data_IF_464267789055
#
_entry.id   IF_464267789055
#
_cell.length_a   1.000
_cell.length_b   1.000
_cell.length_c   1.000
_cell.angle_alpha   90.00
_cell.angle_beta   90.00
_cell.angle_gamma   90.00
#
_symmetry.space_group_name_H-M   'P 1'
#
loop_
_entity.id
_entity.type
_entity.pdbx_description
1 polymer ?
#
# COMPACT_ATOMS: atom_id res chain seq x y z
N UNK A 1 83.65 -6.50 33.46
CA UNK A 1 83.18 -6.81 32.04
C UNK A 1 82.20 -7.62 31.90
N UNK A 2 81.10 -7.57 31.25
CA UNK A 2 79.85 -8.44 30.93
C UNK A 2 78.35 -7.33 31.81
N UNK A 3 77.91 -6.77 31.12
CA UNK A 3 76.72 -6.28 31.02
C UNK A 3 75.74 -7.55 30.62
N UNK A 4 74.26 -7.44 31.41
CA UNK A 4 73.01 -7.92 30.94
C UNK A 4 71.75 -6.66 31.23
N UNK A 5 71.94 -5.73 30.53
CA UNK A 5 70.68 -4.79 30.94
C UNK A 5 69.20 -5.94 29.97
N UNK A 6 68.37 -6.26 30.70
CA UNK A 6 67.16 -7.15 30.29
C UNK A 6 66.32 -5.93 29.54
N UNK A 7 66.16 -5.61 28.09
CA UNK A 7 65.17 -5.22 27.56
C UNK A 7 63.78 -5.33 27.86
N UNK A 8 62.74 -4.76 28.37
CA UNK A 8 61.50 -5.17 28.60
C UNK A 8 61.31 -4.34 27.43
N UNK A 9 60.56 -5.32 26.33
CA UNK A 9 59.94 -5.00 25.73
C UNK A 9 58.46 -4.12 25.83
N UNK A 10 58.27 -3.04 25.35
CA UNK A 10 57.30 -2.32 25.05
C UNK A 10 56.40 -2.64 24.01
N UNK A 11 55.10 -3.45 24.63
CA UNK A 11 53.96 -3.75 23.83
C UNK A 11 53.39 -3.13 22.96
N UNK A 12 53.33 -2.20 22.15
CA UNK A 12 52.16 -1.21 22.10
C UNK A 12 51.64 -1.76 21.26
N UNK A 13 50.25 -2.27 21.85
CA UNK A 13 49.20 -2.85 21.64
C UNK A 13 48.69 -1.55 20.40
N UNK A 14 48.53 -1.17 19.87
CA UNK A 14 47.77 -0.41 18.54
C UNK A 14 46.82 -1.00 18.26
N UNK A 15 45.69 -0.42 18.99
CA UNK A 15 44.09 -0.78 18.58
C UNK A 15 44.24 -0.34 16.79
N UNK A 16 44.61 -1.10 15.86
CA UNK A 16 44.45 -0.94 14.60
C UNK A 16 43.13 -1.81 14.90
N UNK A 17 42.05 -1.04 14.71
CA UNK A 17 40.53 -1.18 14.62
C UNK A 17 40.20 -1.56 13.11
N UNK A 18 39.93 -2.68 12.44
CA UNK A 18 40.29 -2.85 10.96
C UNK A 18 39.13 -1.70 10.40
N UNK A 19 39.79 -0.93 9.47
CA UNK A 19 39.03 -0.09 8.30
C UNK A 19 38.08 -0.55 8.30
N UNK A 20 38.08 -1.76 7.85
CA UNK A 20 36.56 -2.45 6.94
C UNK A 20 35.63 -2.63 8.38
N UNK A 21 35.57 -2.62 9.45
CA UNK A 21 34.43 -2.40 10.38
C UNK A 21 33.45 -0.88 10.02
N UNK A 22 34.64 0.60 10.29
CA UNK A 22 33.79 1.07 9.83
C UNK A 22 33.64 1.35 8.47
N UNK A 23 33.54 1.21 7.30
CA UNK A 23 33.28 0.72 6.16
C UNK A 23 32.03 0.04 6.12
N UNK A 24 31.93 -1.11 6.83
CA UNK A 24 30.62 -1.89 7.11
C UNK A 24 29.67 -1.33 7.80
N UNK A 25 30.00 -0.32 8.47
CA UNK A 25 28.78 0.28 8.86
C UNK A 25 28.55 1.53 8.49
N UNK A 26 29.55 2.15 7.45
CA UNK A 26 29.29 3.58 6.74
C UNK A 26 28.72 3.13 5.66
N UNK A 27 28.74 1.91 5.20
CA UNK A 27 28.16 1.32 3.58
C UNK A 27 26.92 0.54 4.18
N UNK A 28 26.42 0.10 5.32
CA UNK A 28 25.02 -0.10 6.03
C UNK A 28 24.11 1.09 6.71
N UNK A 29 24.62 2.11 6.82
CA UNK A 29 24.47 3.58 6.73
C UNK A 29 23.67 4.26 5.52
N UNK A 30 24.71 4.21 4.89
CA UNK A 30 24.45 5.09 3.21
C UNK A 30 23.46 4.05 2.31
N UNK A 31 23.77 2.46 2.55
CA UNK A 31 22.59 1.19 2.07
C UNK A 31 21.19 1.92 3.10
N UNK A 32 21.65 1.83 4.25
CA UNK A 32 20.39 2.08 4.98
C UNK A 32 19.38 3.41 4.54
N UNK A 33 20.20 4.45 4.30
CA UNK A 33 19.63 5.51 3.49
C UNK A 33 19.26 5.79 2.58
N UNK A 34 19.85 4.67 1.30
CA UNK A 34 19.78 4.70 -0.16
C UNK A 34 18.28 3.46 -0.07
N UNK A 35 18.00 2.83 0.81
CA UNK A 35 17.05 1.99 0.67
C UNK A 35 15.83 2.03 2.09
N UNK A 36 16.21 3.37 3.13
CA UNK A 36 15.18 4.00 3.72
C UNK A 36 14.25 4.39 2.60
N UNK A 37 13.50 4.13 1.85
CA UNK A 37 12.47 4.51 0.48
C UNK A 37 11.82 5.21 1.79
N UNK A 38 11.40 6.33 1.58
CA UNK A 38 10.05 7.12 1.43
C UNK A 38 8.82 6.27 0.95
N UNK A 39 7.96 5.60 1.58
CA UNK A 39 7.13 4.91 0.59
C UNK A 39 6.41 5.63 -0.67
N UNK A 40 6.63 5.66 -1.67
CA UNK A 40 6.59 6.81 -2.53
C UNK A 40 5.15 6.78 -2.91
N UNK A 41 4.56 7.82 -2.25
CA UNK A 41 3.32 8.23 -2.79
C UNK A 41 3.03 8.33 -4.30
N UNK A 42 1.96 7.16 -4.97
CA UNK A 42 1.63 7.47 -6.30
C UNK A 42 0.16 8.14 -6.03
N UNK A 43 0.69 9.59 -5.83
CA UNK A 43 -0.19 10.46 -6.57
C UNK A 43 -1.22 9.98 -7.67
N UNK A 44 -2.17 9.49 -7.93
CA UNK A 44 -2.99 9.47 -9.13
C UNK A 44 -3.24 10.80 -9.69
N UNK A 45 -2.84 10.93 -10.92
CA UNK A 45 -2.41 12.36 -12.10
C UNK A 45 -3.78 12.65 -11.47
N UNK A 46 -3.85 13.70 -11.26
CA UNK A 46 -5.38 14.36 -11.37
C UNK A 46 -6.18 15.45 -12.68
N UNK A 47 -6.19 14.93 -13.75
CA UNK A 47 -6.78 15.30 -15.13
C UNK A 47 -8.25 15.73 -14.36
N UNK A 48 -8.85 15.40 -13.58
CA UNK A 48 -10.32 16.19 -12.97
C UNK A 48 -9.80 17.14 -12.09
N UNK A 49 -9.14 17.57 -11.06
CA UNK A 49 -9.14 18.82 -10.43
C UNK A 49 -9.04 19.68 -11.45
N UNK A 50 -8.21 19.35 -12.38
CA UNK A 50 -8.27 20.84 -13.53
C UNK A 50 -9.63 20.86 -13.72
N UNK A 51 -10.79 19.98 -13.85
CA UNK A 51 -12.02 20.37 -14.26
C UNK A 51 -12.90 21.27 -13.22
N UNK A 52 -12.53 20.62 -12.06
CA UNK A 52 -12.85 21.12 -10.84
C UNK A 52 -12.32 22.93 -10.85
N UNK A 53 -11.31 22.73 -11.01
CA UNK A 53 -10.20 24.67 -10.59
C UNK A 53 -11.12 25.22 -11.88
N UNK A 54 -11.28 24.79 -12.54
CA UNK A 54 -12.26 25.57 -13.92
C UNK A 54 -13.63 26.05 -13.84
N UNK A 55 -14.53 25.13 -13.10
CA UNK A 55 -15.40 25.53 -12.77
C UNK A 55 -15.89 25.99 -11.59
N UNK A 56 -14.73 26.06 -10.27
CA UNK A 56 -14.51 26.81 -9.40
C UNK A 56 -14.24 28.15 -9.31
N UNK A 57 -13.88 28.40 -10.60
CA UNK A 57 -13.56 29.85 -10.90
C UNK A 57 -14.77 30.86 -10.45
N UNK A 58 -15.84 30.37 -10.42
CA UNK A 58 -17.29 30.79 -10.73
C UNK A 58 -18.06 30.88 -9.67
N UNK A 59 -17.32 30.36 -8.24
CA UNK A 59 -18.03 30.67 -7.18
C UNK A 59 -17.06 31.29 -6.15
N UNK A 60 -16.67 32.25 -6.03
CA UNK A 60 -15.81 33.09 -4.93
C UNK A 60 -17.62 33.32 -4.19
N UNK A 61 -17.47 32.84 -3.05
CA UNK A 61 -18.15 33.17 -1.72
C UNK A 61 -18.44 31.83 -1.08
N UNK A 62 -18.29 32.26 0.17
CA UNK A 62 -19.29 31.36 1.42
C UNK A 62 -17.10 30.60 1.79
N UNK A 63 -16.99 31.06 2.92
CA UNK A 63 -16.92 30.48 4.28
C UNK A 63 -15.14 29.52 4.68
N UNK A 64 -13.96 30.17 5.00
CA UNK A 64 -12.82 29.80 5.48
C UNK A 64 -13.57 29.21 6.91
N UNK A 65 -13.99 28.12 7.51
CA UNK A 65 -14.01 27.32 8.58
C UNK A 65 -12.62 26.91 9.08
N UNK A 66 -11.67 27.50 9.70
CA UNK A 66 -11.01 27.47 10.90
C UNK A 66 -11.75 26.54 11.92
N UNK A 67 -11.49 25.03 11.87
CA UNK A 67 -12.13 24.57 12.73
C UNK A 67 -11.33 22.96 12.89
N UNK A 68 -9.96 23.20 13.37
CA UNK A 68 -9.02 22.08 13.78
C UNK A 68 -9.48 21.93 15.23
N UNK A 69 -10.80 20.83 14.90
CA UNK A 69 -11.43 20.32 15.95
C UNK A 69 -10.12 19.06 16.53
N UNK A 70 -9.17 19.67 17.20
CA UNK A 70 -8.43 18.41 18.19
C UNK A 70 -9.11 16.98 18.43
N UNK A 71 -10.31 16.53 17.60
CA UNK A 71 -10.65 15.44 18.06
C UNK A 71 -9.98 14.28 16.82
N UNK A 72 -8.90 13.38 17.77
CA UNK A 72 -8.25 12.65 16.70
C UNK A 72 -9.57 11.74 16.24
N UNK A 73 -9.64 12.07 15.00
CA UNK A 73 -10.87 11.37 14.36
C UNK A 73 -9.93 9.84 14.20
N UNK A 74 -11.15 8.80 14.72
CA UNK A 74 -10.51 7.37 14.30
C UNK A 74 -10.30 7.27 12.69
N UNK A 75 -9.25 6.62 12.47
CA UNK A 75 -8.99 6.46 11.03
C UNK A 75 -9.14 5.09 10.81
N UNK A 76 -10.62 5.65 9.80
CA UNK A 76 -11.51 4.00 9.08
C UNK A 76 -10.96 3.43 8.06
N UNK A 77 -10.60 2.07 8.53
CA UNK A 77 -9.19 1.24 7.20
C UNK A 77 -10.42 -0.03 7.16
N UNK A 78 -10.71 -0.17 5.58
CA UNK A 78 -11.43 -1.36 5.21
C UNK A 78 -10.07 -2.40 4.34
N UNK A 79 -9.83 -3.53 4.60
CA UNK A 79 -9.01 -4.60 4.39
C UNK A 79 -9.84 -5.72 3.44
N UNK A 80 -9.40 -5.07 2.30
CA UNK A 80 -9.77 -6.18 1.07
C UNK A 80 -8.73 -7.49 0.75
N UNK A 81 -9.45 -8.80 1.47
CA UNK A 81 -8.48 -9.69 1.15
C UNK A 81 -8.51 -10.59 0.23
N UNK A 82 -7.71 -10.60 -1.00
CA UNK A 82 -7.68 -11.64 -2.27
C UNK A 82 -7.15 -13.09 -1.35
N UNK A 83 -8.29 -13.90 -2.01
CA UNK A 83 -7.96 -15.52 -1.72
C UNK A 83 -8.50 -16.66 -2.56
N UNK A 84 -8.40 -17.39 -2.37
CA UNK A 84 -9.21 -18.72 -3.60
C UNK A 84 -9.28 -19.74 -2.95
N UNK A 85 -10.58 -21.09 -2.83
CA UNK A 85 -10.81 -21.76 -1.88
C UNK A 85 -9.79 -22.39 -1.50
N UNK A 86 -8.96 -23.09 -2.75
CA UNK A 86 -7.98 -23.94 -2.20
C UNK A 86 -6.99 -23.33 -0.95
N UNK A 87 -6.62 -21.80 -0.31
CA UNK A 87 -6.06 -21.53 0.27
C UNK A 87 -7.36 -20.56 1.82
N UNK A 88 -8.11 -21.81 1.74
CA UNK A 88 -8.90 -21.38 3.10
C UNK A 88 -7.90 -21.43 4.19
N UNK A 89 -6.82 -22.38 4.23
CA UNK A 89 -5.91 -22.22 5.85
C UNK A 89 -5.53 -21.11 5.82
N UNK A 90 -4.72 -20.43 5.09
CA UNK A 90 -4.58 -18.55 4.57
C UNK A 90 -4.87 -17.60 5.22
N UNK A 91 -6.08 -17.79 4.38
CA UNK A 91 -7.35 -16.64 4.86
C UNK A 91 -7.90 -17.08 6.32
N UNK A 92 -8.17 -18.42 7.04
CA UNK A 92 -7.79 -18.47 8.29
C UNK A 92 -6.79 -17.58 9.10
N UNK A 93 -5.54 -18.04 8.56
CA UNK A 93 -4.73 -17.53 9.14
C UNK A 93 -4.84 -15.91 9.59
N UNK A 94 -5.01 -15.15 8.35
CA UNK A 94 -5.45 -14.06 8.21
C UNK A 94 -6.54 -13.44 9.26
N UNK A 95 -7.55 -13.91 9.01
CA UNK A 95 -8.92 -13.90 9.68
C UNK A 95 -8.49 -14.11 11.33
N UNK A 96 -7.94 -15.00 11.86
CA UNK A 96 -7.36 -15.38 12.88
C UNK A 96 -5.89 -14.13 13.93
N UNK A 97 -5.61 -13.48 12.61
CA UNK A 97 -4.50 -12.54 13.03
C UNK A 97 -4.81 -11.07 13.09
N UNK A 98 -4.59 -10.70 11.73
CA UNK A 98 -4.30 -8.90 11.44
C UNK A 98 -5.75 -8.17 10.97
N UNK A 99 -6.21 -9.38 10.29
CA UNK A 99 -7.19 -8.70 9.54
C UNK A 99 -8.79 -8.02 10.35
N UNK A 100 -8.95 -8.76 11.53
CA UNK A 100 -9.97 -8.08 12.97
C UNK A 100 -9.08 -6.58 13.13
N UNK A 101 -7.91 -6.32 12.94
CA UNK A 101 -7.35 -5.18 13.56
C UNK A 101 -8.01 -4.25 12.77
N UNK A 102 -8.33 -4.37 11.32
CA UNK A 102 -9.19 -3.15 10.63
C UNK A 102 -10.18 -3.08 10.89
N UNK A 103 -11.03 -2.12 10.91
CA UNK A 103 -12.18 -1.33 11.18
C UNK A 103 -13.14 -2.20 10.65
N UNK A 104 -13.26 -2.78 9.25
CA UNK A 104 -13.67 -3.65 7.92
C UNK A 104 -13.16 -3.96 7.78
N UNK A 105 -13.26 -5.59 7.55
CA UNK A 105 -12.50 -6.59 6.40
C UNK A 105 -13.68 -7.65 5.46
N UNK A 106 -13.13 -8.21 4.51
CA UNK A 106 -14.09 -8.98 3.75
C UNK A 106 -12.79 -9.73 2.71
N UNK A 107 -13.10 -11.25 2.57
CA UNK A 107 -12.36 -12.04 1.53
C UNK A 107 -12.73 -11.73 0.08
N UNK A 108 -11.97 -11.99 -0.54
CA UNK A 108 -12.44 -11.82 -2.36
C UNK A 108 -12.10 -13.39 -2.79
N UNK A 109 -12.87 -14.26 -2.86
CA UNK A 109 -12.73 -15.30 -3.94
C UNK A 109 -13.58 -15.58 -4.98
N UNK A 110 -13.68 -16.48 -5.38
CA UNK A 110 -14.30 -17.43 -6.26
C UNK A 110 -16.06 -18.06 -6.57
N UNK A 111 -15.63 -17.96 -4.78
CA UNK A 111 -16.77 -18.40 -4.04
C UNK A 111 -17.54 -17.62 -2.86
N UNK A 112 -18.54 -17.91 -2.51
CA UNK A 112 -18.97 -17.00 -0.77
C UNK A 112 -18.39 -18.31 0.33
N UNK A 113 -18.04 -17.44 1.21
CA UNK A 113 -17.68 -18.82 2.18
C UNK A 113 -18.40 -18.03 3.46
N UNK A 114 -19.54 -17.97 4.42
CA UNK A 114 -19.54 -17.62 5.53
C UNK A 114 -18.65 -17.33 6.51
N UNK A 115 -17.96 -18.47 6.84
CA UNK A 115 -16.81 -18.57 7.84
C UNK A 115 -15.84 -17.35 7.70
N UNK A 116 -15.55 -17.06 6.42
CA UNK A 116 -15.13 -16.22 5.88
C UNK A 116 -14.98 -14.67 5.89
N UNK A 117 -16.29 -14.88 5.43
CA UNK A 117 -16.95 -13.61 5.29
C UNK A 117 -16.36 -13.33 3.93
N UNK A 118 -16.36 -13.85 2.85
CA UNK A 118 -15.66 -13.94 1.43
C UNK A 118 -17.01 -13.66 0.50
N UNK A 119 -16.94 -12.76 -0.81
CA UNK A 119 -17.58 -12.50 -1.71
C UNK A 119 -17.04 -13.07 -2.82
N UNK A 120 -18.38 -13.56 -3.56
CA UNK A 120 -17.58 -14.02 -4.85
C UNK A 120 -17.61 -12.95 -5.95
N UNK A 121 -16.01 -12.63 -5.86
CA UNK A 121 -16.05 -11.60 -6.64
C UNK A 121 -14.89 -12.16 -8.11
N UNK A 122 -14.65 -13.00 -8.84
CA UNK A 122 -14.62 -13.13 -10.17
C UNK A 122 -15.51 -15.26 -10.11
N UNK A 123 -15.61 -15.47 -11.27
CA UNK A 123 -16.10 -17.20 -11.53
C UNK A 123 -15.21 -17.77 -11.67
N UNK A 124 -14.17 -17.54 -11.69
CA UNK A 124 -12.69 -18.55 -11.74
C UNK A 124 -11.42 -17.80 -11.19
N UNK A 125 -10.58 -18.70 -10.60
CA UNK A 125 -9.46 -18.53 -10.10
C UNK A 125 -8.18 -18.98 -10.64
N UNK A 126 -7.96 -17.82 -11.13
CA UNK A 126 -6.47 -17.91 -11.93
C UNK A 126 -5.86 -16.43 -11.90
N UNK A 127 -4.53 -16.48 -12.38
CA UNK A 127 -4.13 -14.79 -12.54
C UNK A 127 -4.35 -13.51 -13.30
N UNK A 128 -4.81 -14.38 -14.45
CA UNK A 128 -6.07 -13.73 -15.69
C UNK A 128 -7.23 -13.40 -15.01
N UNK A 129 -7.99 -13.85 -13.95
CA UNK A 129 -8.96 -13.35 -13.62
C UNK A 129 -8.81 -12.48 -12.31
N UNK A 130 -7.69 -11.93 -11.73
CA UNK A 130 -7.15 -11.29 -10.58
C UNK A 130 -7.54 -9.76 -11.11
N UNK A 131 -7.20 -9.26 -11.79
CA UNK A 131 -7.81 -8.31 -12.11
C UNK A 131 -9.87 -7.66 -12.13
N UNK A 132 -10.21 -8.54 -12.67
CA UNK A 132 -11.78 -9.29 -12.24
C UNK A 132 -12.31 -8.84 -10.88
N UNK A 133 -11.32 -10.27 -10.16
CA UNK A 133 -11.68 -10.35 -9.19
C UNK A 133 -11.36 -8.32 -8.25
N UNK A 134 -10.17 -7.96 -8.36
CA UNK A 134 -10.02 -6.42 -7.70
C UNK A 134 -10.95 -5.73 -8.31
N UNK A 135 -11.57 -5.49 -9.25
CA UNK A 135 -12.65 -4.49 -9.82
C UNK A 135 -13.86 -4.96 -8.99
N UNK A 136 -14.36 -5.94 -8.74
CA UNK A 136 -15.05 -6.33 -8.27
C UNK A 136 -15.48 -6.47 -6.62
N UNK A 137 -14.45 -6.42 -5.94
CA UNK A 137 -13.57 -5.76 -4.31
C UNK A 137 -13.91 -4.85 -4.53
N UNK A 138 -13.62 -3.86 -5.57
CA UNK A 138 -13.46 -2.27 -5.44
C UNK A 138 -14.68 -1.71 -5.63
N UNK A 139 -15.38 -1.78 -6.47
CA UNK A 139 -16.95 -1.78 -6.64
C UNK A 139 -17.54 -2.27 -5.29
N UNK A 140 -17.63 -3.35 -4.60
CA UNK A 140 -17.68 -3.92 -3.03
C UNK A 140 -17.74 -2.63 -1.83
N UNK A 141 -16.38 -2.13 -2.09
CA UNK A 141 -15.77 -1.39 -1.04
C UNK A 141 -16.89 0.21 -1.51
N UNK A 142 -16.86 0.24 -2.80
CA UNK A 142 -17.83 1.25 -3.02
C UNK A 142 -19.13 1.58 -2.47
N UNK A 143 -19.70 0.10 -3.15
CA UNK A 143 -21.03 0.12 -2.16
C UNK A 143 -21.06 0.17 -1.06
N UNK A 144 -20.75 -0.47 0.01
CA UNK A 144 -20.72 -0.78 1.49
C UNK A 144 -19.84 0.48 2.36
N UNK A 145 -18.75 0.71 1.85
CA UNK A 145 -17.57 1.42 2.80
C UNK A 145 -17.34 2.46 2.73
N UNK A 146 -18.15 3.26 1.09
CA UNK A 146 -17.58 4.73 0.82
C UNK A 146 -17.12 5.63 1.52
N UNK A 147 -17.93 5.66 2.83
CA UNK A 147 -17.49 6.51 3.85
C UNK A 147 -16.59 6.34 4.62
N UNK A 148 -16.16 5.33 4.32
CA UNK A 148 -14.53 5.00 4.78
C UNK A 148 -13.19 5.70 4.61
N UNK A 149 -12.30 5.74 5.30
CA UNK A 149 -11.32 6.75 4.73
C UNK A 149 -9.94 6.21 4.28
N UNK A 150 -9.57 4.93 4.64
CA UNK A 150 -8.78 4.00 3.25
C UNK A 150 -8.77 3.00 3.15
N UNK A 151 -8.75 2.20 2.26
CA UNK A 151 -9.15 0.55 1.76
C UNK A 151 -7.48 -0.34 1.75
N UNK A 152 -6.99 -0.83 2.18
CA UNK A 152 -5.91 -2.33 2.31
C UNK A 152 -6.50 -2.72 0.79
N UNK A 153 -5.98 -3.06 0.15
CA UNK A 153 -5.82 -4.28 -0.78
C UNK A 153 -4.69 -5.02 -0.28
N UNK A 154 -4.53 -6.39 0.07
CA UNK A 154 -3.82 -7.53 0.57
C UNK A 154 -3.78 -8.81 -0.12
N UNK A 155 -3.17 -9.84 -0.05
CA UNK A 155 -2.88 -11.17 -0.41
C UNK A 155 -3.17 -12.22 0.83
N UNK A 156 -3.72 -13.67 0.67
CA UNK A 156 -3.59 -14.56 1.50
C UNK A 156 -2.51 -14.69 2.31
N UNK A 157 -1.49 -14.58 1.94
CA UNK A 157 -0.04 -14.82 2.51
C UNK A 157 0.79 -13.55 2.56
N UNK A 158 -0.20 -12.44 2.85
CA UNK A 158 0.64 -10.84 3.12
C UNK A 158 0.19 -11.00 4.99
N UNK A 159 1.50 -10.07 5.38
CA UNK A 159 0.98 -9.71 7.07
C UNK A 159 1.10 -8.30 7.08
N UNK A 160 0.11 -7.54 7.59
CA UNK A 160 0.20 -6.63 7.80
C UNK A 160 0.07 -5.73 9.08
N UNK A 161 0.59 -5.06 9.49
CA UNK A 161 0.85 -4.60 11.10
C UNK A 161 0.05 -3.59 11.05
N UNK A 162 -1.08 -3.62 11.24
CA UNK A 162 -2.32 -2.65 10.76
C UNK A 162 -1.79 -1.57 11.55
N UNK A 163 -1.72 -1.40 12.82
CA UNK A 163 -0.99 -0.15 14.02
C UNK A 163 0.17 0.43 13.06
N UNK A 164 0.81 -0.09 12.25
CA UNK A 164 2.10 1.02 11.69
C UNK A 164 1.37 1.68 10.20
N UNK A 165 0.44 0.84 9.68
CA UNK A 165 -0.57 1.11 9.05
C UNK A 165 -1.04 2.35 9.12
N UNK A 166 -2.04 2.89 10.48
CA UNK A 166 -2.94 3.36 11.00
C UNK A 166 -2.19 4.48 11.26
N UNK A 167 -0.28 4.31 11.74
CA UNK A 167 0.78 5.76 12.09
C UNK A 167 0.81 6.10 10.42
N UNK A 168 1.13 5.49 9.80
CA UNK A 168 1.74 6.40 8.30
C UNK A 168 0.52 6.79 8.12
N UNK A 169 -0.90 6.90 8.14
CA UNK A 169 -1.70 7.23 7.47
C UNK A 169 -2.18 8.40 8.23
N UNK A 170 -1.74 9.00 9.60
CA UNK A 170 -2.97 9.35 10.41
C UNK A 170 -2.42 10.78 10.02
N UNK A 171 -2.04 11.98 9.36
CA UNK A 171 -2.01 12.73 9.27
C UNK A 171 -2.13 13.08 7.77
N UNK A 172 -2.80 12.09 7.01
CA UNK A 172 -3.33 12.32 5.65
C UNK A 172 -5.20 12.21 5.39
N UNK A 173 -5.11 13.23 4.63
CA UNK A 173 -6.32 13.63 4.01
C UNK A 173 -7.02 12.14 2.97
N UNK A 174 -7.86 11.71 3.30
CA UNK A 174 -8.93 10.64 3.27
C UNK A 174 -8.98 11.78 1.60
N UNK A 175 -10.01 12.91 1.54
CA UNK A 175 -9.78 13.22 0.46
C UNK A 175 -8.84 13.38 -0.55
N UNK A 176 -7.81 13.46 -0.17
CA UNK A 176 -6.82 13.69 -1.36
C UNK A 176 -6.54 12.14 -1.91
N UNK A 177 -6.51 12.30 -3.32
CA UNK A 177 -6.19 10.80 -4.03
C UNK A 177 -4.89 10.22 -4.44
N UNK A 178 -4.62 9.41 -3.06
CA UNK A 178 -3.47 8.92 -2.83
C UNK A 178 -3.75 7.42 -3.24
N UNK A 179 -2.58 6.33 -3.52
CA UNK A 179 -2.36 5.53 -3.64
C UNK A 179 -1.01 5.04 -3.04
N UNK A 180 -0.46 3.98 -1.52
CA UNK A 180 0.87 3.60 -1.21
C UNK A 180 0.90 2.38 -1.46
N UNK A 181 2.21 1.83 -1.42
CA UNK A 181 2.76 0.78 -1.44
C UNK A 181 3.62 0.47 -2.20
N UNK A 182 4.54 -0.78 -2.31
CA UNK A 182 5.69 -1.02 -2.93
C UNK A 182 5.53 -0.30 -4.57
N UNK A 183 6.42 0.53 -4.90
CA UNK A 183 5.54 0.86 -6.91
C UNK A 183 7.28 -0.13 -7.17
N UNK A 184 6.49 -0.16 -8.23
CA UNK A 184 7.26 -0.68 -9.15
C UNK A 184 7.23 -0.39 -10.31
N UNK A 185 8.41 -0.28 -11.20
CA UNK A 185 8.67 0.11 -12.85
C UNK A 185 8.89 -0.46 -13.92
N UNK A 186 8.97 -2.03 -14.16
CA UNK A 186 9.24 -2.15 -15.39
C UNK A 186 7.98 -2.40 -16.28
N UNK A 187 6.94 -2.21 -16.15
CA UNK A 187 5.59 -2.37 -16.84
C UNK A 187 4.73 -1.35 -17.23
N UNK A 188 5.00 0.07 -16.21
CA UNK A 188 4.13 1.18 -16.50
C UNK A 188 4.95 2.36 -16.39
N UNK A 189 5.24 3.22 -17.43
CA UNK A 189 6.11 4.45 -17.05
C UNK A 189 6.43 5.07 -15.94
N UNK A 190 5.08 5.83 -15.06
CA UNK A 190 4.78 6.20 -14.13
C UNK A 190 4.75 5.23 -12.42
N UNK A 191 4.98 3.82 -13.34
CA UNK A 191 4.93 3.10 -11.93
C UNK A 191 3.76 2.07 -11.96
N UNK A 192 3.78 1.50 -11.07
CA UNK A 192 2.38 0.47 -10.38
C UNK A 192 3.07 0.02 -8.79
N UNK A 193 2.23 -0.37 -7.62
CA UNK A 193 1.99 -0.50 -6.82
C UNK A 193 1.99 -2.19 -6.55
N UNK A 194 3.05 -3.13 -6.59
CA UNK A 194 2.62 -4.56 -6.22
C UNK A 194 1.48 -4.98 -5.53
N UNK A 195 1.21 -6.05 -6.14
CA UNK A 195 0.15 -6.47 -5.61
C UNK A 195 0.37 -7.54 -4.76
N UNK A 196 0.88 -8.24 -4.77
CA UNK A 196 1.48 -9.33 -3.89
C UNK A 196 1.84 -8.30 -2.23
N UNK A 197 2.98 -7.40 -2.09
CA UNK A 197 3.04 -6.37 -1.09
C UNK A 197 1.75 -5.61 -0.40
N UNK A 198 0.61 -5.95 -1.06
CA UNK A 198 -0.26 -4.91 -0.76
C UNK A 198 -0.11 -3.46 -0.96
N UNK A 199 -1.15 -2.64 -1.31
CA UNK A 199 -1.53 -1.28 -1.71
C UNK A 199 -2.67 -0.61 -1.01
N UNK A 200 -2.60 0.50 -0.11
CA UNK A 200 -3.38 1.42 0.33
C UNK A 200 -4.14 2.30 -0.55
N UNK A 201 -5.31 2.60 -0.27
CA UNK A 201 -5.39 3.98 -1.52
C UNK A 201 -6.58 4.60 -0.35
N UNK A 202 -6.60 5.78 -0.65
CA UNK A 202 -7.55 6.71 0.00
C UNK A 202 -8.98 6.33 -0.79
N UNK A 203 -9.82 7.53 0.16
CA UNK A 203 -11.39 7.22 -0.36
C UNK A 203 -11.22 8.11 -1.53
N UNK A 204 -10.80 9.46 -1.69
CA UNK A 204 -10.42 9.92 -3.21
C UNK A 204 -9.99 9.10 -3.77
N UNK A 205 -9.36 8.69 -3.73
CA UNK A 205 -8.42 7.37 -4.86
C UNK A 205 -9.39 6.47 -5.30
N UNK A 206 -9.67 5.26 -4.05
CA UNK A 206 -11.32 4.37 -4.72
C UNK A 206 -12.52 5.29 -5.72
N UNK A 207 -12.77 6.34 -5.56
CA UNK A 207 -13.89 7.20 -6.04
C UNK A 207 -13.29 7.26 -7.53
N UNK A 208 -12.21 7.85 -8.03
CA UNK A 208 -11.56 8.08 -9.25
C UNK A 208 -11.30 6.70 -9.78
N UNK A 209 -10.95 5.85 -9.09
CA UNK A 209 -10.46 4.52 -9.87
C UNK A 209 -11.40 3.71 -10.45
N UNK A 210 -13.01 3.66 -9.57
CA UNK A 210 -14.40 3.69 -10.30
C UNK A 210 -14.74 4.53 -11.28
N UNK A 211 -14.49 5.56 -11.17
CA UNK A 211 -14.83 6.80 -12.39
C UNK A 211 -13.99 6.39 -13.63
N UNK A 212 -13.08 5.60 -13.41
CA UNK A 212 -12.21 5.65 -14.52
C UNK A 212 -12.53 4.16 -14.94
N UNK A 213 -13.01 3.51 -14.24
CA UNK A 213 -13.52 2.33 -14.29
C UNK A 213 -14.90 2.16 -15.63
N UNK A 214 -15.10 3.16 -15.29
CA UNK A 214 -16.88 3.27 -15.86
C UNK A 214 -16.58 3.87 -17.12
N UNK A 215 -15.52 4.59 -17.44
CA UNK A 215 -15.39 5.90 -18.45
C UNK A 215 -14.37 5.32 -19.75
N UNK A 216 -13.45 4.16 -19.14
CA UNK A 216 -12.44 3.96 -19.90
C UNK A 216 -12.54 2.27 -20.04
N UNK A 217 -13.58 1.70 -21.80
CA UNK A 217 -13.28 0.34 -22.00
C UNK A 217 -12.03 -0.32 -21.77
N UNK A 218 -10.78 0.07 -21.89
CA UNK A 218 -9.59 -0.82 -21.65
C UNK A 218 -9.47 -0.71 -20.55
N UNK A 219 -9.76 -0.34 -19.27
CA UNK A 219 -9.68 -0.29 -17.78
C UNK A 219 -10.77 -1.01 -17.17
N UNK A 220 -12.10 -0.95 -17.73
CA UNK A 220 -13.58 -1.69 -17.50
C UNK A 220 -12.98 -2.87 -18.55
N UNK A 221 -12.00 -3.42 -19.51
CA UNK A 221 -12.54 -4.21 -20.51
C UNK A 221 -12.89 -5.86 -19.37
N UNK A 222 -13.93 -6.55 -20.12
CA UNK A 222 -14.01 -8.33 -19.88
C UNK A 222 -12.67 -8.62 -20.02
N UNK A 223 -12.02 -8.28 -21.13
CA UNK A 223 -10.51 -8.95 -20.93
C UNK A 223 -9.71 -9.51 -19.62
N UNK A 224 -10.27 -10.72 -19.48
CA UNK A 224 -9.31 -12.03 -18.38
C UNK A 224 -8.14 -11.32 -19.07
N UNK A 225 -6.89 -11.75 -18.25
CA UNK A 225 -5.88 -11.32 -18.72
C UNK A 225 -4.85 -10.28 -18.38
N UNK A 226 -3.90 -10.24 -17.98
CA UNK A 226 -2.75 -8.97 -17.18
C UNK A 226 -2.65 -9.15 -15.45
N UNK A 227 -1.04 -8.92 -15.27
CA UNK A 227 -1.58 -8.84 -13.66
C UNK A 227 -2.06 -7.38 -13.08
N UNK A 228 -2.87 -7.99 -11.99
CA UNK A 228 -3.83 -6.84 -11.52
C UNK A 228 -3.42 -5.56 -11.32
N UNK A 229 -2.26 -5.58 -10.84
CA UNK A 229 -1.36 -4.32 -10.17
C UNK A 229 -1.16 -3.67 -11.44
N UNK A 230 -0.42 -4.11 -12.15
CA UNK A 230 -0.32 -3.11 -13.81
C UNK A 230 -1.05 -2.91 -13.97
N UNK A 231 -2.60 -3.42 -14.41
CA UNK A 231 -3.69 -2.92 -14.43
C UNK A 231 -4.39 -1.58 -13.94
N UNK A 232 -4.52 -1.44 -12.54
CA UNK A 232 -3.94 -0.40 -11.63
C UNK A 232 -3.64 0.78 -12.04
N UNK A 233 -2.02 -0.09 -12.33
CA UNK A 233 -1.36 1.28 -12.43
C UNK A 233 -1.43 2.16 -13.63
N UNK A 234 -2.02 1.33 -15.09
CA UNK A 234 -2.54 1.50 -16.01
C UNK A 234 -3.38 2.78 -15.78
N UNK A 235 -4.52 2.32 -15.36
CA UNK A 235 -6.06 3.18 -14.98
C UNK A 235 -5.80 4.15 -14.31
N UNK A 236 -4.42 4.18 -13.24
CA UNK A 236 -4.38 5.84 -12.13
C UNK A 236 -4.05 6.70 -12.89
N UNK A 237 -4.10 7.32 -14.57
CA UNK A 237 -3.24 8.22 -14.86
C UNK A 237 -4.33 8.63 -16.20
#
# INVERSE_FOLDING_TARGET
MKTVAGIVSDVRYWLVIPSGFFFGILFGLYLGHYYQGSIPILHIKDQYIRLKEVNSTTLKDVVVIDDISNATRHLRLVCMIMTMPANRVKARAVQKTWAPRCDAYYFLSSVVDAELHSIAAADTEDRGHLWTKTKNGLHHAMSHYSDYDFFLKADDDTYTIVENLRFLLKDRDPEIPIIMGRRWRPHVKQGYLSGGGGYVMSRAALKLIIAGLKMDPSCAGTEAGGAEDVRLGRSGT
#
